data_IF_268528245907
#
_entry.id   IF_268528245907
#
_cell.length_a   1.000
_cell.length_b   1.000
_cell.length_c   1.000
_cell.angle_alpha   90.00
_cell.angle_beta   90.00
_cell.angle_gamma   90.00
#
_symmetry.space_group_name_H-M   'P 1'
#
loop_
_entity.id
_entity.type
_entity.pdbx_description
1 polymer ?
#
# COMPACT_ATOMS: atom_id res chain seq x y z
N UNK A 1 6.88 -21.43 -21.62
CA UNK A 1 5.83 -20.32 -21.25
C UNK A 1 6.25 -18.91 -22.25
N UNK A 2 5.35 -18.88 -22.87
CA UNK A 2 5.16 -17.45 -23.83
C UNK A 2 5.72 -16.45 -22.39
N UNK A 3 6.37 -15.31 -23.21
CA UNK A 3 6.93 -13.99 -22.02
C UNK A 3 6.38 -13.13 -22.45
N UNK A 4 4.53 -12.84 -21.36
CA UNK A 4 3.82 -11.97 -21.51
C UNK A 4 4.30 -10.07 -21.65
N UNK A 5 4.56 -9.89 -22.62
CA UNK A 5 4.45 -8.15 -21.63
C UNK A 5 3.86 -7.59 -21.68
N UNK A 6 4.28 -6.88 -20.70
CA UNK A 6 3.30 -5.90 -19.55
C UNK A 6 2.42 -4.69 -20.79
N UNK A 7 1.72 -4.43 -20.51
CA UNK A 7 0.61 -2.94 -21.32
C UNK A 7 1.82 -2.28 -21.47
N UNK A 8 2.08 -1.69 -22.85
CA UNK A 8 2.84 -0.72 -23.16
C UNK A 8 4.32 -1.01 -23.24
N UNK A 9 4.35 -2.57 -23.19
CA UNK A 9 6.07 -2.56 -23.13
C UNK A 9 6.30 -2.84 -24.71
N UNK A 10 7.51 -1.69 -24.30
CA UNK A 10 8.53 -1.69 -25.46
C UNK A 10 9.94 -2.59 -24.97
N UNK A 11 10.84 -3.05 -26.24
CA UNK A 11 11.94 -3.50 -25.88
C UNK A 11 12.51 -3.47 -24.41
N UNK A 12 13.17 -4.55 -23.85
CA UNK A 12 13.81 -3.88 -22.46
C UNK A 12 12.95 -3.63 -21.11
N UNK A 13 11.25 -3.35 -21.46
CA UNK A 13 10.24 -3.59 -20.23
C UNK A 13 10.46 -4.67 -19.48
N UNK A 14 9.86 -4.72 -17.95
CA UNK A 14 9.74 -5.71 -17.14
C UNK A 14 8.84 -6.66 -18.03
N UNK A 15 9.11 -7.93 -17.78
CA UNK A 15 8.56 -9.12 -18.31
C UNK A 15 7.76 -9.99 -17.15
N UNK A 16 6.75 -10.79 -17.40
CA UNK A 16 6.06 -11.10 -16.22
C UNK A 16 6.44 -12.16 -15.86
N UNK A 17 7.31 -12.95 -16.47
CA UNK A 17 8.45 -14.20 -15.86
C UNK A 17 8.71 -13.63 -14.84
N UNK A 18 10.03 -12.59 -14.83
CA UNK A 18 10.36 -11.59 -14.27
C UNK A 18 10.04 -11.43 -12.65
N UNK A 19 8.88 -11.32 -12.53
CA UNK A 19 7.87 -11.14 -11.34
C UNK A 19 7.93 -12.17 -11.15
N UNK A 20 7.84 -13.46 -12.30
CA UNK A 20 7.26 -14.75 -11.14
C UNK A 20 8.35 -15.63 -10.50
N UNK A 21 9.61 -15.58 -10.97
CA UNK A 21 10.79 -15.83 -10.46
C UNK A 21 10.74 -15.18 -9.11
N UNK A 22 10.79 -13.38 -9.29
CA UNK A 22 10.86 -12.94 -8.02
C UNK A 22 9.94 -13.54 -6.48
N UNK A 23 8.29 -13.38 -7.32
CA UNK A 23 7.75 -13.94 -6.38
C UNK A 23 7.65 -15.12 -5.83
N UNK A 24 8.18 -16.11 -6.49
CA UNK A 24 8.23 -17.51 -6.00
C UNK A 24 9.78 -17.32 -5.33
N UNK A 25 10.97 -16.78 -5.21
CA UNK A 25 11.66 -16.83 -4.23
C UNK A 25 11.10 -16.12 -3.20
N UNK A 26 10.23 -15.13 -2.91
CA UNK A 26 9.88 -14.59 -1.83
C UNK A 26 8.76 -15.03 -1.25
N UNK A 27 8.05 -16.02 -2.02
CA UNK A 27 7.17 -17.39 -1.29
C UNK A 27 7.84 -18.21 -0.86
N UNK A 28 8.78 -18.61 -0.55
CA UNK A 28 9.87 -19.41 0.55
C UNK A 28 9.71 -18.58 2.50
N UNK A 29 9.60 -17.57 1.95
CA UNK A 29 10.69 -16.67 3.36
C UNK A 29 8.93 -15.86 3.61
N UNK A 30 8.36 -15.65 2.78
CA UNK A 30 7.13 -15.20 3.06
C UNK A 30 5.66 -15.69 2.57
N UNK A 31 5.02 -16.21 3.67
CA UNK A 31 3.69 -16.77 3.99
C UNK A 31 2.78 -16.10 2.93
N UNK A 32 3.00 -14.65 2.84
CA UNK A 32 1.74 -14.20 2.09
C UNK A 32 2.40 -12.90 1.13
N UNK A 33 1.77 -12.83 0.03
CA UNK A 33 2.78 -12.01 -1.15
C UNK A 33 1.29 -11.28 -1.64
N UNK A 34 1.23 -9.94 -1.26
CA UNK A 34 0.58 -8.53 -2.20
C UNK A 34 1.54 -8.19 -3.69
N UNK A 35 0.91 -8.43 -4.48
CA UNK A 35 1.54 -7.47 -5.66
C UNK A 35 0.31 -6.45 -6.51
N UNK A 36 1.15 -5.36 -6.50
CA UNK A 36 0.12 -3.94 -7.06
C UNK A 36 0.51 -4.18 -8.74
N UNK A 37 -0.23 -4.05 -9.41
CA UNK A 37 -0.29 -3.65 -10.73
C UNK A 37 0.03 -2.04 -10.86
N UNK A 38 1.20 -1.86 -10.57
CA UNK A 38 2.34 -0.64 -10.78
C UNK A 38 2.44 -0.33 -12.34
N UNK A 39 3.16 1.12 -12.45
CA UNK A 39 3.42 1.07 -13.77
C UNK A 39 5.02 0.34 -13.70
N UNK A 40 5.14 0.21 -14.94
CA UNK A 40 6.55 -0.31 -15.48
C UNK A 40 7.67 0.03 -14.74
N UNK A 41 8.79 -0.54 -13.81
CA UNK A 41 10.04 0.14 -13.77
C UNK A 41 11.06 -0.40 -15.14
N UNK A 42 11.14 0.36 -15.75
CA UNK A 42 11.88 0.24 -17.15
C UNK A 42 13.62 -0.49 -16.96
N UNK A 43 13.97 -1.35 -16.96
CA UNK A 43 14.40 -2.28 -17.20
C UNK A 43 15.81 -2.33 -18.31
N UNK A 44 16.85 -2.07 -18.18
CA UNK A 44 17.89 -2.88 -19.34
C UNK A 44 17.94 -4.58 -19.10
N UNK A 45 18.43 -4.87 -20.84
CA UNK A 45 18.44 -6.24 -20.69
C UNK A 45 19.23 -7.29 -20.02
N UNK A 46 20.28 -6.60 -18.87
CA UNK A 46 21.12 -7.25 -18.45
C UNK A 46 19.93 -6.69 -16.68
N UNK A 47 18.56 -6.15 -16.20
CA UNK A 47 18.08 -6.16 -15.34
C UNK A 47 18.69 -5.11 -14.58
N UNK A 48 19.28 -4.08 -14.65
CA UNK A 48 19.60 -2.35 -14.31
C UNK A 48 18.03 -2.08 -14.56
N UNK A 49 17.66 -1.16 -13.20
CA UNK A 49 16.77 0.00 -13.50
C UNK A 49 17.17 1.29 -14.20
N UNK A 50 16.67 1.22 -15.41
CA UNK A 50 16.63 2.35 -16.19
C UNK A 50 16.01 3.62 -15.86
N UNK A 51 14.80 3.67 -15.34
CA UNK A 51 14.43 4.48 -14.83
C UNK A 51 12.58 4.25 -14.38
N UNK A 52 11.86 5.08 -13.98
CA UNK A 52 10.57 4.92 -13.20
C UNK A 52 9.45 5.88 -14.17
N UNK A 53 8.35 5.91 -14.11
CA UNK A 53 7.77 6.76 -14.03
C UNK A 53 7.58 7.83 -12.93
N UNK A 54 7.76 9.70 -13.24
CA UNK A 54 7.63 10.26 -12.32
C UNK A 54 6.13 10.64 -11.83
N UNK A 55 6.26 11.53 -10.11
CA UNK A 55 4.63 11.75 -9.95
C UNK A 55 4.30 12.96 -10.61
N UNK A 56 3.04 13.45 -11.39
CA UNK A 56 1.93 12.21 -10.83
C UNK A 56 1.70 10.94 -12.06
N UNK A 57 2.45 11.03 -12.95
CA UNK A 57 1.91 9.95 -13.89
C UNK A 57 2.81 8.50 -13.69
N UNK A 58 2.41 7.82 -12.42
CA UNK A 58 3.26 6.52 -11.56
C UNK A 58 2.38 5.53 -12.27
N UNK A 59 1.69 5.80 -13.26
CA UNK A 59 0.53 4.61 -13.60
C UNK A 59 0.60 4.88 -15.76
N UNK A 60 0.08 3.64 -15.64
CA UNK A 60 0.17 3.46 -17.39
C UNK A 60 -1.19 4.39 -18.02
N UNK A 61 -0.72 5.13 -18.87
CA UNK A 61 -1.69 6.14 -20.06
C UNK A 61 -2.53 4.87 -20.25
N UNK A 62 -3.84 5.99 -20.75
CA UNK A 62 -4.94 5.26 -22.26
C UNK A 62 -4.29 4.60 -23.01
N UNK A 63 -3.55 5.36 -23.65
CA UNK A 63 -2.76 4.76 -24.88
C UNK A 63 -1.99 3.77 -24.53
N UNK A 64 -1.49 3.36 -23.77
CA UNK A 64 -1.15 2.18 -23.24
C UNK A 64 -1.76 0.88 -23.13
N UNK A 65 -3.34 0.97 -22.74
CA UNK A 65 -4.51 -0.05 -22.35
C UNK A 65 -5.05 -0.02 -24.13
N UNK A 66 -4.69 1.16 -25.37
CA UNK A 66 -5.20 0.75 -26.77
C UNK A 66 -6.71 1.45 -26.56
N UNK A 67 -6.28 3.10 -25.81
CA UNK A 67 -7.42 4.27 -25.97
C UNK A 67 -8.79 4.79 -26.33
N UNK A 68 -9.10 3.45 -26.74
CA UNK A 68 -11.25 3.45 -26.44
C UNK A 68 -11.31 2.20 -24.95
N UNK A 69 -12.64 2.64 -24.61
CA UNK A 69 -13.03 2.23 -23.33
C UNK A 69 -13.01 0.15 -23.61
N UNK A 70 -13.53 -0.20 -24.72
CA UNK A 70 -13.72 -1.26 -25.16
C UNK A 70 -11.80 -2.24 -25.11
N UNK A 71 -10.99 -1.37 -25.76
CA UNK A 71 -9.87 -1.59 -26.17
C UNK A 71 -9.36 -1.92 -24.69
N UNK A 72 -9.35 -1.06 -23.74
CA UNK A 72 -8.48 -1.22 -22.25
C UNK A 72 -9.48 -2.17 -21.76
N UNK A 73 -10.47 -1.97 -21.41
CA UNK A 73 -10.60 -3.54 -20.91
C UNK A 73 -10.55 -4.80 -21.52
N UNK A 74 -10.60 -5.21 -22.87
CA UNK A 74 -9.91 -6.23 -23.23
C UNK A 74 -8.81 -6.63 -23.29
N UNK A 75 -8.10 -5.41 -23.14
CA UNK A 75 -6.29 -6.04 -22.85
C UNK A 75 -5.99 -5.86 -21.32
N UNK A 76 -7.07 -5.47 -20.61
CA UNK A 76 -7.19 -5.84 -19.13
C UNK A 76 -7.08 -6.85 -19.15
N UNK A 77 -8.50 -7.16 -19.60
CA UNK A 77 -8.47 -8.41 -19.18
C UNK A 77 -7.53 -9.51 -19.74
N UNK A 78 -7.08 -9.38 -20.90
CA UNK A 78 -5.52 -10.79 -21.84
C UNK A 78 -4.17 -10.47 -20.44
N UNK A 79 -4.13 -9.67 -19.91
CA UNK A 79 -3.08 -9.21 -19.53
C UNK A 79 -3.24 -9.49 -17.88
N UNK A 80 -4.39 -9.71 -17.41
CA UNK A 80 -5.34 -10.13 -16.30
C UNK A 80 -5.16 -11.90 -16.39
N UNK A 81 -5.32 -12.63 -17.00
CA UNK A 81 -5.80 -13.72 -17.62
C UNK A 81 -4.56 -14.94 -17.36
N UNK A 82 -3.39 -13.95 -18.30
CA UNK A 82 -1.68 -14.11 -18.44
C UNK A 82 -1.34 -14.27 -16.80
N UNK A 83 -1.51 -13.34 -16.16
CA UNK A 83 -1.13 -13.09 -14.76
C UNK A 83 -0.93 -14.02 -13.73
N UNK A 84 -3.06 -14.66 -13.52
CA UNK A 84 -3.38 -15.64 -13.16
C UNK A 84 -2.81 -16.78 -13.10
N UNK A 85 -2.78 -17.24 -14.63
CA UNK A 85 -2.00 -18.50 -15.30
C UNK A 85 -0.78 -18.83 -14.53
N UNK A 86 -0.25 -17.38 -14.40
CA UNK A 86 1.37 -17.80 -14.28
C UNK A 86 1.85 -17.75 -12.16
N UNK A 87 0.77 -16.84 -12.01
CA UNK A 87 1.28 -16.28 -10.41
C UNK A 87 -0.05 -17.08 -9.77
N UNK A 88 -1.13 -17.52 -10.16
CA UNK A 88 -2.29 -17.95 -8.87
C UNK A 88 -2.94 -19.35 -9.64
N UNK A 89 -2.33 -20.36 -10.66
CA UNK A 89 -3.21 -21.52 -11.93
C UNK A 89 -3.96 -22.14 -11.03
N UNK A 90 -5.13 -22.41 -11.47
CA UNK A 90 -6.59 -22.89 -10.85
C UNK A 90 -6.29 -24.50 -10.78
N UNK A 91 -5.86 -24.39 -11.40
CA UNK A 91 -5.15 -26.54 -11.58
C UNK A 91 -4.07 -26.85 -10.55
N UNK A 92 -3.38 -26.02 -10.13
CA UNK A 92 -2.40 -26.56 -9.35
C UNK A 92 -2.69 -26.88 -7.96
N UNK A 93 -1.96 -28.00 -7.88
CA UNK A 93 -2.39 -28.68 -6.02
C UNK A 93 -1.26 -27.41 -5.33
N UNK A 94 -0.46 -26.77 -5.64
CA UNK A 94 0.46 -25.90 -4.71
C UNK A 94 -0.57 -24.39 -4.62
N UNK A 95 -0.20 -24.19 -3.19
CA UNK A 95 -1.01 -22.61 -2.86
C UNK A 95 -0.54 -22.00 -4.17
N UNK A 96 -1.15 -20.90 -4.62
CA UNK A 96 -0.73 -19.59 -5.23
C UNK A 96 0.68 -18.83 -4.81
N UNK A 97 1.52 -18.69 -5.66
CA UNK A 97 2.34 -18.16 -5.14
C UNK A 97 2.22 -16.16 -5.14
N UNK A 98 1.25 -15.74 -5.44
CA UNK A 98 0.64 -14.49 -4.82
C UNK A 98 -0.96 -14.57 -4.21
N UNK A 99 -1.10 -14.03 -3.06
CA UNK A 99 -2.47 -14.09 -2.65
C UNK A 99 -3.27 -12.95 -2.59
N UNK A 100 -3.00 -11.99 -2.84
CA UNK A 100 -3.50 -10.32 -3.25
C UNK A 100 -3.23 -9.86 -4.46
N UNK A 101 -3.97 -9.72 -5.23
CA UNK A 101 -3.67 -8.73 -6.57
C UNK A 101 -4.25 -7.40 -6.37
N UNK A 102 -3.75 -5.99 -6.32
CA UNK A 102 -4.05 -5.12 -6.19
C UNK A 102 -4.04 -4.30 -7.40
N UNK A 103 -5.52 -4.07 -7.97
CA UNK A 103 -5.63 -3.38 -8.94
C UNK A 103 -5.09 -1.65 -9.01
N UNK A 104 -3.71 -1.87 -9.11
CA UNK A 104 -3.30 -0.54 -9.09
C UNK A 104 -2.20 -0.10 -7.78
N UNK A 105 -1.69 1.20 -8.05
CA UNK A 105 -0.58 1.35 -7.07
C UNK A 105 -0.82 3.16 -7.17
N UNK A 106 -1.92 3.78 -6.17
CA UNK A 106 -2.04 5.28 -6.63
C UNK A 106 -2.34 5.81 -8.29
N UNK A 107 -3.56 5.33 -8.57
CA UNK A 107 -3.67 5.38 -10.21
C UNK A 107 -3.62 6.72 -10.72
N UNK A 108 -2.94 7.58 -10.13
CA UNK A 108 -2.54 9.08 -11.05
C UNK A 108 -1.79 9.27 -12.27
N UNK A 109 -2.24 10.00 -13.15
CA UNK A 109 -1.65 10.39 -14.24
C UNK A 109 -2.96 10.08 -15.21
N UNK A 110 -2.38 9.77 -16.97
CA UNK A 110 -3.49 9.79 -17.86
C UNK A 110 -4.18 8.82 -17.99
N UNK A 111 -4.04 7.66 -17.26
CA UNK A 111 -5.06 7.08 -17.72
C UNK A 111 -6.81 7.57 -16.79
N UNK A 112 -7.08 8.58 -16.10
CA UNK A 112 -8.19 8.61 -15.35
C UNK A 112 -9.74 8.31 -15.18
N UNK A 113 -10.67 8.44 -14.81
CA UNK A 113 -11.92 7.63 -14.31
C UNK A 113 -11.91 6.47 -15.13
N UNK A 114 -12.46 6.69 -16.35
CA UNK A 114 -12.61 6.09 -17.17
C UNK A 114 -12.10 4.67 -17.62
N UNK A 115 -10.56 5.11 -17.44
CA UNK A 115 -9.88 4.08 -18.23
C UNK A 115 -9.07 3.22 -17.03
N UNK A 116 -9.35 3.44 -15.70
CA UNK A 116 -9.12 2.90 -14.58
C UNK A 116 -10.13 1.59 -14.13
N UNK A 117 -11.05 2.30 -14.34
CA UNK A 117 -12.79 1.73 -14.52
C UNK A 117 -12.64 0.52 -15.22
N UNK A 118 -12.27 0.56 -16.62
CA UNK A 118 -12.45 -0.52 -17.74
C UNK A 118 -11.04 -1.44 -17.42
N UNK A 119 -9.87 -0.96 -17.02
CA UNK A 119 -9.00 -1.93 -16.83
C UNK A 119 -9.27 -2.87 -15.38
N UNK A 120 -9.98 -2.00 -14.24
CA UNK A 120 -10.29 -3.04 -13.73
C UNK A 120 -11.45 -3.90 -13.64
N UNK A 121 -12.59 -3.58 -14.89
CA UNK A 121 -13.47 -4.44 -15.37
C UNK A 121 -12.69 -5.36 -16.03
N UNK A 122 -11.88 -5.54 -17.10
CA UNK A 122 -10.90 -6.13 -17.66
C UNK A 122 -10.63 -7.30 -16.57
N UNK A 123 -9.59 -7.04 -16.15
CA UNK A 123 -9.41 -7.37 -14.93
C UNK A 123 -10.70 -8.48 -14.16
N UNK A 124 -11.38 -8.09 -13.55
CA UNK A 124 -12.71 -9.06 -13.15
C UNK A 124 -12.81 -9.51 -14.13
N UNK A 125 -13.53 -9.54 -15.10
CA UNK A 125 -13.68 -10.23 -16.44
C UNK A 125 -12.90 -11.86 -16.64
N UNK A 126 -11.56 -11.19 -16.42
CA UNK A 126 -10.62 -12.06 -16.50
C UNK A 126 -11.21 -13.17 -15.57
N UNK A 127 -10.75 -12.93 -14.08
CA UNK A 127 -11.27 -13.21 -12.65
C UNK A 127 -12.05 -13.76 -12.81
N UNK A 128 -13.48 -13.69 -12.90
CA UNK A 128 -14.81 -14.57 -13.42
C UNK A 128 -14.53 -15.73 -14.41
N UNK A 129 -14.10 -15.40 -15.51
CA UNK A 129 -14.43 -16.61 -16.61
C UNK A 129 -12.81 -17.78 -15.85
N UNK A 130 -11.80 -16.96 -15.34
CA UNK A 130 -10.91 -18.41 -15.28
C UNK A 130 -10.68 -18.91 -13.70
N UNK A 131 -11.67 -18.26 -12.28
CA UNK A 131 -11.30 -18.66 -11.53
C UNK A 131 -13.31 -19.38 -11.28
N UNK A 132 -13.80 -19.33 -11.62
CA UNK A 132 -15.33 -19.27 -11.68
C UNK A 132 -15.85 -19.19 -10.15
N UNK A 133 -15.89 -20.35 -9.24
CA UNK A 133 -16.11 -20.04 -7.83
C UNK A 133 -15.05 -20.17 -6.92
N UNK A 134 -14.04 -20.88 -7.15
CA UNK A 134 -13.32 -20.97 -5.87
C UNK A 134 -11.88 -20.17 -6.53
N UNK A 135 -11.84 -18.41 -6.70
CA UNK A 135 -10.68 -17.84 -6.58
C UNK A 135 -9.50 -18.08 -5.55
N UNK A 136 -8.44 -18.73 -5.78
CA UNK A 136 -7.26 -18.66 -4.34
C UNK A 136 -6.35 -17.84 -4.52
N UNK A 137 -7.12 -16.49 -5.16
CA UNK A 137 -6.68 -14.82 -5.06
C UNK A 137 -6.94 -14.35 -4.87
N UNK A 138 -7.38 -12.49 -3.78
CA UNK A 138 -8.13 -11.73 -3.08
C UNK A 138 -7.93 -10.46 -4.66
N UNK A 139 -8.78 -9.88 -5.27
CA UNK A 139 -8.85 -8.89 -5.61
C UNK A 139 -8.86 -7.67 -4.48
N UNK A 140 -8.06 -6.76 -5.05
CA UNK A 140 -7.74 -5.33 -4.13
C UNK A 140 -7.66 -4.38 -5.47
N UNK A 141 -7.77 -3.42 -4.76
CA UNK A 141 -7.78 -1.97 -5.71
C UNK A 141 -6.42 -0.92 -5.33
N UNK A 142 -5.89 -0.43 -5.85
CA UNK A 142 -5.10 0.90 -5.22
C UNK A 142 -5.43 1.61 -4.91
N UNK A 143 -4.74 2.46 -3.80
CA UNK A 143 -5.01 3.48 -2.83
C UNK A 143 -5.66 4.38 -3.47
N UNK A 144 -6.57 4.93 -2.55
CA UNK A 144 -7.71 5.91 -3.06
C UNK A 144 -7.77 6.58 -1.34
N UNK A 145 -8.05 8.07 -1.94
CA UNK A 145 -8.91 8.54 -0.73
C UNK A 145 -10.85 9.17 -0.67
N UNK A 146 -11.21 9.49 0.45
CA UNK A 146 -12.46 9.58 0.49
C UNK A 146 -12.84 10.81 1.17
N UNK A 147 -11.91 11.62 1.61
CA UNK A 147 -11.99 12.86 2.31
C UNK A 147 -12.44 14.22 0.72
N UNK A 148 -11.81 14.33 -0.11
CA UNK A 148 -11.78 14.84 -0.78
C UNK A 148 -12.90 14.91 -2.47
N UNK A 149 -14.31 15.28 -2.62
CA UNK A 149 -14.80 14.47 -3.71
C UNK A 149 -14.40 15.62 -4.85
N UNK A 150 -14.29 16.48 -4.54
CA UNK A 150 -13.47 17.92 -5.44
C UNK A 150 -12.06 17.45 -6.19
N UNK A 151 -11.43 16.56 -5.64
CA UNK A 151 -9.99 15.75 -6.76
C UNK A 151 -10.75 15.39 -7.33
N UNK A 152 -10.96 15.45 -8.43
CA UNK A 152 -10.92 14.50 -9.68
C UNK A 152 -9.99 15.34 -10.89
N UNK A 153 -9.29 14.61 -10.58
CA UNK A 153 -8.11 14.62 -12.02
C UNK A 153 -7.55 15.76 -13.21
N UNK A 154 -8.30 16.95 -13.07
CA UNK A 154 -7.64 17.74 -13.39
C UNK A 154 -8.32 19.62 -13.10
N UNK A 155 -7.49 19.47 -11.62
CA UNK A 155 -7.35 20.86 -11.14
C UNK A 155 -5.97 21.59 -11.48
N UNK A 156 -6.17 22.21 -11.97
CA UNK A 156 -4.88 23.41 -12.58
C UNK A 156 -4.33 23.98 -11.77
N UNK A 157 -4.76 24.47 -10.49
CA UNK A 157 -4.95 25.16 -9.64
C UNK A 157 -4.50 24.70 -7.99
N UNK A 158 -4.47 23.24 -8.07
CA UNK A 158 -4.27 22.48 -6.81
C UNK A 158 -2.78 22.57 -6.50
N UNK A 159 -2.39 22.81 -5.06
CA UNK A 159 -1.10 21.95 -4.93
C UNK A 159 -0.58 20.38 -5.17
N UNK A 160 -1.59 19.62 -5.48
CA UNK A 160 -1.72 18.22 -5.80
C UNK A 160 -2.52 17.86 -6.94
N UNK A 161 -2.25 17.01 -8.28
CA UNK A 161 -2.91 16.57 -9.04
C UNK A 161 -3.60 15.34 -8.82
N UNK A 162 -4.84 15.67 -8.15
CA UNK A 162 -5.82 15.08 -7.41
C UNK A 162 -7.10 14.58 -8.07
N UNK A 163 -7.16 12.83 -8.20
CA UNK A 163 -7.83 12.65 -8.80
C UNK A 163 -8.71 11.07 -8.60
N UNK A 164 -8.30 10.96 -6.98
CA UNK A 164 -8.43 9.37 -6.77
C UNK A 164 -9.61 9.37 -5.80
N UNK A 165 -10.55 9.99 -6.16
CA UNK A 165 -11.92 9.74 -4.85
C UNK A 165 -12.58 8.79 -5.32
N UNK A 166 -12.48 7.48 -4.14
CA UNK A 166 -12.95 6.30 -4.19
C UNK A 166 -14.38 5.93 -4.88
N UNK A 167 -15.48 6.86 -4.52
CA UNK A 167 -16.70 6.79 -5.08
C UNK A 167 -16.71 6.78 -6.51
N UNK A 168 -16.07 8.00 -7.03
CA UNK A 168 -15.51 8.18 -8.86
C UNK A 168 -15.13 7.00 -9.23
N UNK A 169 -14.24 6.49 -8.71
CA UNK A 169 -12.77 5.76 -8.93
C UNK A 169 -13.58 3.93 -9.36
N UNK A 170 -14.32 3.60 -8.24
CA UNK A 170 -15.11 2.59 -7.96
C UNK A 170 -16.23 2.75 -7.93
N UNK A 171 -17.00 1.86 -9.65
CA UNK A 171 -18.25 1.44 -9.39
C UNK A 171 -19.11 0.25 -8.53
N UNK A 172 -20.27 0.32 -8.73
CA UNK A 172 -21.17 -1.40 -8.25
C UNK A 172 -20.54 -2.63 -9.11
N UNK A 173 -20.03 -2.70 -9.99
CA UNK A 173 -19.57 -3.75 -10.49
C UNK A 173 -18.24 -3.80 -10.03
N UNK A 174 -17.52 -3.11 -9.81
CA UNK A 174 -16.20 -3.09 -9.52
C UNK A 174 -16.32 -3.77 -8.18
N UNK A 175 -16.63 -3.02 -7.13
CA UNK A 175 -16.91 -3.01 -5.57
C UNK A 175 -17.38 -4.63 -5.33
N UNK A 176 -17.99 -4.95 -6.13
CA UNK A 176 -19.07 -6.49 -5.58
C UNK A 176 -17.62 -7.34 -5.57
N UNK A 177 -16.67 -7.20 -6.01
CA UNK A 177 -15.59 -7.88 -6.66
C UNK A 177 -14.15 -7.86 -5.43
N UNK A 178 -14.12 -6.77 -4.90
CA UNK A 178 -13.47 -6.78 -4.10
C UNK A 178 -13.57 -7.44 -2.48
N UNK A 179 -12.54 -7.80 -2.06
CA UNK A 179 -12.58 -7.62 -0.40
C UNK A 179 -11.51 -7.15 -0.29
N UNK A 180 -11.03 -5.87 -0.58
CA UNK A 180 -10.35 -5.52 0.47
C UNK A 180 -10.20 -3.76 -0.62
N UNK A 181 -10.82 -2.69 0.03
CA UNK A 181 -10.01 -1.17 -0.14
C UNK A 181 -8.91 -0.79 0.43
N UNK A 182 -8.14 -0.01 -0.41
CA UNK A 182 -6.60 0.54 0.58
C UNK A 182 -6.51 1.81 0.59
N UNK A 183 -5.54 2.47 1.40
CA UNK A 183 -5.17 3.71 1.21
C UNK A 183 -3.90 3.93 2.00
N UNK A 184 -3.14 5.26 1.64
CA UNK A 184 -1.67 5.03 1.65
C UNK A 184 -1.93 6.48 2.96
N UNK A 185 -2.19 5.88 4.28
CA UNK A 185 -2.13 6.79 5.77
C UNK A 185 -1.25 7.79 5.92
N UNK A 186 -0.45 8.46 4.97
CA UNK A 186 0.36 9.03 5.43
C UNK A 186 0.32 10.44 6.71
N UNK A 187 1.35 11.17 7.55
CA UNK A 187 1.25 11.60 8.42
C UNK A 187 2.14 12.92 8.03
N UNK A 188 1.09 13.48 6.67
CA UNK A 188 1.15 14.93 6.27
C UNK A 188 1.07 16.49 7.17
N UNK A 189 1.61 17.42 7.46
CA UNK A 189 1.02 18.27 8.10
C UNK A 189 -0.23 18.69 6.44
N UNK A 190 -1.52 18.80 7.43
CA UNK A 190 -2.63 19.18 6.36
C UNK A 190 -2.40 20.40 5.27
N UNK A 191 -2.23 20.13 3.97
CA UNK A 191 -2.34 20.31 3.01
C UNK A 191 -1.08 20.78 2.11
N UNK A 192 -0.15 19.98 2.98
CA UNK A 192 1.14 19.98 2.35
C UNK A 192 2.17 18.72 2.00
N UNK A 193 3.02 18.67 1.60
CA UNK A 193 3.43 17.28 1.55
C UNK A 193 5.21 17.03 2.53
N UNK A 194 4.54 17.63 3.71
CA UNK A 194 5.68 17.74 4.87
C UNK A 194 5.38 16.58 5.77
N UNK A 195 6.14 15.42 5.87
CA UNK A 195 5.73 14.19 6.55
C UNK A 195 6.03 14.29 7.93
N UNK A 196 5.53 15.32 8.71
CA UNK A 196 6.44 15.68 9.85
C UNK A 196 5.73 15.22 11.23
N UNK A 197 4.41 14.99 11.46
CA UNK A 197 3.56 15.09 11.94
C UNK A 197 2.94 13.84 12.79
N UNK A 198 3.16 13.48 13.97
CA UNK A 198 3.03 12.32 15.01
C UNK A 198 1.29 11.69 13.94
N UNK A 199 0.73 10.98 13.57
CA UNK A 199 -0.88 10.42 13.64
C UNK A 199 -1.80 11.00 14.44
N UNK A 200 -1.46 11.22 15.57
CA UNK A 200 -2.51 11.77 16.21
C UNK A 200 -2.75 13.16 16.28
N UNK A 201 -1.99 13.75 15.54
CA UNK A 201 -2.17 15.53 15.42
C UNK A 201 -2.99 15.93 15.04
N UNK A 202 -3.37 16.99 15.27
CA UNK A 202 -4.71 17.31 14.62
C UNK A 202 -4.68 18.33 13.30
N UNK A 203 -3.41 18.39 12.93
CA UNK A 203 -2.50 19.04 12.05
C UNK A 203 -2.54 17.76 10.67
N UNK A 204 -2.40 16.16 11.53
CA UNK A 204 -1.83 15.57 10.08
C UNK A 204 -3.25 14.90 9.53
N UNK A 205 -2.80 14.75 8.02
CA UNK A 205 -3.72 13.91 7.16
C UNK A 205 -3.80 12.87 7.69
N UNK A 206 -3.04 12.11 8.65
CA UNK A 206 -3.31 10.39 8.79
C UNK A 206 -4.94 10.44 8.77
N UNK A 207 -5.50 11.92 9.84
CA UNK A 207 -6.96 11.70 10.27
C UNK A 207 -8.07 11.43 8.93
N UNK A 208 -8.17 11.92 7.78
CA UNK A 208 -8.67 11.71 7.11
C UNK A 208 -8.97 10.50 6.71
N UNK A 209 -8.33 9.11 7.06
CA UNK A 209 -8.56 7.34 7.21
C UNK A 209 -10.13 7.26 7.74
N UNK A 210 -10.83 8.33 8.53
CA UNK A 210 -11.88 8.05 9.10
C UNK A 210 -12.66 8.52 7.75
N UNK A 211 -12.62 8.79 6.71
CA UNK A 211 -13.43 9.05 5.62
C UNK A 211 -13.63 7.72 4.80
N UNK A 212 -12.98 7.16 5.15
CA UNK A 212 -12.49 5.71 4.59
C UNK A 212 -13.33 4.68 5.18
N UNK A 213 -13.25 4.48 6.06
CA UNK A 213 -13.73 4.11 7.19
C UNK A 213 -15.73 3.96 7.21
N UNK A 214 -15.72 5.43 7.21
CA UNK A 214 -17.53 5.74 6.64
C UNK A 214 -17.49 5.18 5.40
N UNK A 215 -16.86 5.58 5.11
CA UNK A 215 -17.40 4.93 3.13
C UNK A 215 -17.86 3.63 3.39
N UNK A 216 -16.70 2.84 3.50
CA UNK A 216 -16.67 1.00 3.97
C UNK A 216 -18.19 1.08 4.88
N UNK A 217 -18.05 1.55 5.91
CA UNK A 217 -19.50 1.54 6.75
C UNK A 217 -20.56 1.24 5.99
N UNK A 218 -20.47 2.24 5.14
CA UNK A 218 -22.46 2.89 4.31
C UNK A 218 -22.29 2.29 2.80
N UNK A 219 -21.10 0.99 2.89
CA UNK A 219 -21.31 0.20 1.85
C UNK A 219 -21.83 -0.83 2.44
N UNK A 220 -21.79 -1.29 3.69
CA UNK A 220 -22.78 -1.91 4.38
C UNK A 220 -22.16 -3.46 4.52
N UNK A 221 -20.84 -3.86 3.43
CA UNK A 221 -20.34 -5.07 3.14
C UNK A 221 -19.25 -5.16 4.85
N UNK A 222 -19.62 -6.41 5.28
CA UNK A 222 -18.88 -6.83 6.17
C UNK A 222 -17.60 -7.77 5.94
N UNK A 223 -17.78 -8.65 4.77
CA UNK A 223 -17.10 -9.10 3.90
C UNK A 223 -15.31 -7.91 3.08
N UNK A 224 -15.99 -6.82 3.40
CA UNK A 224 -14.45 -6.07 2.68
C UNK A 224 -13.83 -5.57 3.57
N UNK A 225 -12.47 -5.59 3.50
CA UNK A 225 -11.66 -5.81 4.29
C UNK A 225 -11.10 -3.73 4.15
N UNK A 226 -10.36 -2.87 4.64
CA UNK A 226 -9.60 -1.80 4.38
C UNK A 226 -8.40 -2.18 4.94
N UNK A 227 -6.98 -1.67 3.99
CA UNK A 227 -5.52 -2.45 4.32
C UNK A 227 -4.86 -0.36 4.52
N UNK A 228 -3.37 -0.63 4.99
CA UNK A 228 -2.82 0.42 4.55
C UNK A 228 -1.73 0.10 3.64
N UNK A 229 -1.84 0.29 2.37
CA UNK A 229 -0.50 -0.51 1.63
C UNK A 229 0.78 0.35 1.40
N UNK A 230 0.87 1.65 1.93
CA UNK A 230 1.57 2.11 2.44
C UNK A 230 1.32 3.13 3.59
N UNK A 231 3.04 2.96 4.69
CA UNK A 231 2.66 4.25 5.48
C UNK A 231 4.16 4.33 6.04
N UNK A 232 4.50 5.60 6.72
CA UNK A 232 5.63 5.65 7.23
C UNK A 232 6.00 7.03 7.51
N UNK A 233 7.28 6.98 8.18
CA UNK A 233 8.12 8.42 8.38
C UNK A 233 9.66 8.33 7.94
N UNK A 234 10.26 9.31 7.16
CA UNK A 234 11.19 9.48 6.47
C UNK A 234 12.01 9.90 8.03
N UNK A 235 13.11 8.81 8.43
CA UNK A 235 14.01 9.33 9.33
C UNK A 235 14.90 10.17 9.31
N UNK A 236 15.10 11.29 8.15
CA UNK A 236 16.36 12.23 8.03
C UNK A 236 15.23 13.11 8.58
N UNK A 237 13.72 13.43 8.03
CA UNK A 237 13.45 14.25 8.42
C UNK A 237 12.34 14.59 9.41
N UNK A 238 12.27 13.46 10.90
CA UNK A 238 11.75 13.45 11.72
C UNK A 238 12.52 12.83 13.16
N UNK A 239 13.78 12.05 12.35
CA UNK A 239 14.78 11.23 13.30
C UNK A 239 14.42 10.08 13.16
N UNK A 240 15.41 9.04 13.75
CA UNK A 240 15.67 7.73 14.20
C UNK A 240 14.61 6.96 14.77
N UNK A 241 14.53 8.17 16.01
CA UNK A 241 14.36 7.59 17.45
C UNK A 241 12.21 8.28 17.02
N UNK A 242 11.72 9.43 16.33
CA UNK A 242 10.68 9.62 16.09
C UNK A 242 9.78 8.54 15.42
N UNK A 243 10.69 8.13 14.03
CA UNK A 243 10.58 7.24 13.47
C UNK A 243 9.61 5.82 14.03
N UNK A 244 10.67 5.39 14.82
CA UNK A 244 10.44 4.44 15.68
C UNK A 244 8.98 4.97 16.58
N UNK A 245 8.83 5.44 16.90
CA UNK A 245 7.79 5.66 18.06
C UNK A 245 6.34 5.84 16.96
N UNK A 246 6.70 6.64 16.01
CA UNK A 246 5.40 7.07 15.28
C UNK A 246 4.99 6.04 14.83
N UNK A 247 5.99 4.95 14.06
CA UNK A 247 5.67 3.77 13.24
C UNK A 247 4.86 2.88 14.18
N UNK A 248 4.81 2.91 15.69
CA UNK A 248 4.14 1.66 16.80
C UNK A 248 3.33 2.42 16.95
N UNK A 249 3.30 3.89 17.35
CA UNK A 249 1.74 4.20 17.93
C UNK A 249 0.66 3.91 16.22
N UNK A 250 1.03 4.19 15.31
CA UNK A 250 0.08 4.29 14.17
C UNK A 250 -0.46 2.66 13.73
N UNK A 251 0.80 1.77 13.81
CA UNK A 251 0.01 0.68 14.00
C UNK A 251 -1.07 0.36 15.22
N UNK A 252 -0.75 0.85 16.18
CA UNK A 252 -2.08 0.34 17.30
C UNK A 252 -3.34 1.14 17.05
N UNK A 253 -3.12 2.68 16.54
CA UNK A 253 -4.05 3.49 16.16
C UNK A 253 -5.20 2.42 14.58
N UNK A 254 -4.33 2.11 13.83
CA UNK A 254 -4.69 1.28 12.83
C UNK A 254 -5.50 -0.16 12.95
N UNK A 255 -4.81 -0.87 13.99
CA UNK A 255 -4.96 -1.87 14.52
C UNK A 255 -6.62 -1.59 15.26
N UNK A 256 -7.04 0.12 15.90
CA UNK A 256 -8.08 0.26 16.80
C UNK A 256 -9.42 0.79 15.83
N UNK A 257 -8.60 1.03 14.58
CA UNK A 257 -9.67 1.35 13.72
C UNK A 257 -9.62 0.17 13.01
N UNK A 258 -9.47 -1.15 13.45
CA UNK A 258 -9.92 -2.54 12.45
C UNK A 258 -9.09 -2.72 10.93
N UNK A 259 -8.49 -1.63 10.62
CA UNK A 259 -7.58 -2.34 9.65
C UNK A 259 -6.71 -3.74 9.92
N UNK A 260 -6.96 -4.27 8.63
CA UNK A 260 -6.93 -5.86 8.22
C UNK A 260 -5.16 -6.10 7.98
N UNK A 261 -4.56 -5.43 6.92
CA UNK A 261 -3.31 -5.18 6.97
C UNK A 261 -2.41 -4.09 6.71
N UNK A 262 -1.26 -4.14 7.32
CA UNK A 262 -0.47 -2.80 7.26
C UNK A 262 0.91 -3.06 6.60
N UNK A 263 1.25 -2.45 5.75
CA UNK A 263 2.29 -2.57 4.85
C UNK A 263 3.07 -1.20 4.68
N UNK A 264 4.74 -1.35 5.55
CA UNK A 264 5.20 -0.60 5.74
C UNK A 264 6.19 0.22 5.11
N UNK A 265 6.20 1.76 4.37
CA UNK A 265 7.20 2.16 3.14
C UNK A 265 8.20 2.19 4.10
N UNK A 266 9.48 1.91 3.89
CA UNK A 266 9.54 0.35 3.28
C UNK A 266 10.66 -0.23 3.83
N UNK A 267 10.72 -0.93 3.08
CA UNK A 267 11.98 -2.52 4.07
C UNK A 267 13.43 -1.87 3.81
N UNK A 268 13.71 -1.00 2.98
CA UNK A 268 15.19 -0.44 2.94
C UNK A 268 15.54 0.77 2.21
N UNK A 269 16.33 1.45 3.21
CA UNK A 269 16.44 3.56 2.71
C UNK A 269 16.86 3.18 0.97
N UNK A 270 16.34 4.36 0.33
CA UNK A 270 17.04 4.31 -1.21
C UNK A 270 17.91 5.51 -1.52
N UNK A 271 19.37 5.19 -1.49
CA UNK A 271 19.79 6.37 -1.80
C UNK A 271 19.93 6.96 -2.69
N UNK A 272 19.70 6.74 -3.96
CA UNK A 272 19.32 7.22 -5.22
C UNK A 272 18.39 7.94 -5.44
N UNK A 273 17.02 8.02 -3.95
CA UNK A 273 15.91 8.91 -4.06
C UNK A 273 16.56 10.21 -3.08
N UNK A 274 16.33 11.30 -3.60
CA UNK A 274 16.82 12.29 -2.95
C UNK A 274 15.06 13.38 -2.24
N UNK A 275 15.01 13.50 -0.85
CA UNK A 275 13.92 14.02 -0.43
C UNK A 275 13.16 12.88 0.81
N UNK A 276 11.76 13.56 0.51
CA UNK A 276 10.97 12.41 0.75
C UNK A 276 11.11 11.17 0.58
N UNK A 277 10.81 9.82 1.69
CA UNK A 277 10.83 7.98 1.37
C UNK A 277 12.66 7.81 1.26
N UNK A 278 13.28 9.15 1.45
CA UNK A 278 14.82 8.15 0.56
C UNK A 278 15.08 7.60 1.98
N UNK A 279 14.93 7.68 2.95
CA UNK A 279 15.16 7.53 4.39
C UNK A 279 13.80 6.53 5.39
N UNK A 280 12.70 6.24 4.59
CA UNK A 280 11.36 5.46 5.18
C UNK A 280 11.95 4.07 5.24
N UNK A 281 13.13 3.68 5.49
CA UNK A 281 13.89 2.15 5.67
C UNK A 281 13.41 1.97 7.15
N UNK A 282 13.08 0.26 7.00
CA UNK A 282 13.57 -0.28 8.40
C UNK A 282 15.32 -0.70 9.02
N UNK A 283 15.54 -0.77 7.10
CA UNK A 283 17.05 -1.05 7.20
C UNK A 283 17.23 0.41 6.39
N UNK A 284 19.33 0.63 6.63
CA UNK A 284 19.91 1.50 6.00
C UNK A 284 20.20 0.75 4.40
N UNK A 285 20.52 1.91 3.48
CA UNK A 285 20.55 1.05 2.21
C UNK A 285 21.71 0.13 2.33
N UNK A 286 21.43 -0.73 1.16
CA UNK A 286 22.12 -1.83 0.98
C UNK A 286 23.77 -1.48 1.36
N UNK A 287 24.93 -2.07 1.32
CA UNK A 287 26.24 -1.74 1.57
C UNK A 287 26.33 -2.70 0.40
N UNK A 288 28.05 -2.49 -0.39
CA UNK A 288 28.75 -2.97 -1.65
C UNK A 288 28.47 -4.72 -1.39
N UNK A 289 28.19 -4.96 -0.12
CA UNK A 289 29.00 -6.11 0.68
C UNK A 289 28.28 -7.05 1.47
N UNK A 290 27.01 -5.97 1.60
CA UNK A 290 25.74 -7.02 2.38
C UNK A 290 24.14 -6.98 1.29
N UNK A 291 23.70 -7.96 1.90
CA UNK A 291 22.32 -8.06 1.36
C UNK A 291 21.06 -7.59 1.52
N UNK A 292 21.54 -6.68 3.18
CA UNK A 292 20.31 -5.83 4.01
C UNK A 292 21.85 -4.84 4.63
N UNK A 293 21.03 -3.73 4.52
CA UNK A 293 21.62 -3.05 5.56
C UNK A 293 21.71 -2.93 6.65
N UNK A 294 22.14 -1.68 7.56
CA UNK A 294 22.44 -2.14 9.42
C UNK A 294 20.29 -1.64 9.77
N UNK A 295 19.99 -2.69 11.12
CA UNK A 295 18.68 -2.10 11.02
C UNK A 295 18.48 -0.71 11.71
N UNK A 296 17.91 0.00 11.37
CA UNK A 296 17.60 1.48 12.16
C UNK A 296 16.74 1.11 13.62
N UNK A 297 16.46 2.43 14.53
CA UNK A 297 16.01 2.18 15.69
C UNK A 297 14.26 1.28 15.21
N UNK A 298 13.98 1.76 14.21
CA UNK A 298 12.64 0.89 14.16
C UNK A 298 12.48 -0.17 13.66
N UNK A 299 13.54 -0.57 13.01
CA UNK A 299 13.37 -2.17 13.15
C UNK A 299 13.24 -2.55 14.31
N UNK A 300 14.28 -2.74 15.19
CA UNK A 300 14.60 -2.92 16.61
C UNK A 300 12.83 -2.41 17.41
N UNK A 301 12.14 -1.51 17.17
CA UNK A 301 11.12 -1.22 17.56
C UNK A 301 9.87 -1.88 17.63
N UNK A 302 9.93 -2.19 16.15
CA UNK A 302 8.40 -3.02 15.25
C UNK A 302 9.17 -4.40 15.73
N UNK A 303 10.17 -5.00 15.79
CA UNK A 303 10.24 -6.51 16.40
C UNK A 303 10.45 -6.83 17.66
N UNK A 304 10.41 -5.77 18.50
CA UNK A 304 10.31 -6.12 19.85
C UNK A 304 9.13 -5.74 20.15
N UNK A 305 7.96 -4.79 19.32
CA UNK A 305 6.29 -5.07 19.59
C UNK A 305 5.55 -6.09 18.74
N UNK A 306 6.41 -6.68 18.17
CA UNK A 306 5.87 -8.24 17.18
C UNK A 306 6.66 -9.22 18.51
N UNK A 307 7.90 -9.68 18.83
CA UNK A 307 7.94 -10.59 19.80
C UNK A 307 6.73 -10.23 21.18
N UNK A 308 6.44 -9.59 21.55
CA UNK A 308 5.52 -8.63 22.77
C UNK A 308 4.28 -9.44 22.55
N UNK A 309 3.64 -8.77 20.94
CA UNK A 309 2.16 -8.55 20.93
C UNK A 309 1.97 -9.13 19.62
N UNK A 310 2.71 -9.92 19.39
CA UNK A 310 2.36 -10.47 17.71
C UNK A 310 1.44 -11.50 17.63
N UNK A 311 0.96 -11.98 18.49
CA UNK A 311 -0.16 -13.04 18.72
C UNK A 311 -1.74 -12.12 19.50
N UNK A 312 -1.36 -11.57 19.57
CA UNK A 312 -2.50 -10.38 20.44
C UNK A 312 -3.75 -9.57 19.55
N UNK A 313 -4.74 -9.61 19.71
CA UNK A 313 -6.02 -8.80 19.12
C UNK A 313 -6.35 -7.72 19.91
N UNK A 314 -6.76 -6.35 19.33
CA UNK A 314 -7.42 -5.70 19.52
C UNK A 314 -8.89 -5.75 20.40
N UNK A 315 -8.83 -5.21 21.35
CA UNK A 315 -9.78 -5.18 22.34
C UNK A 315 -10.64 -4.56 22.53
N UNK A 316 -10.33 -3.11 22.69
CA UNK A 316 -11.22 -1.89 23.71
C UNK A 316 -9.98 -0.63 23.35
N UNK A 317 -10.74 0.58 23.16
CA UNK A 317 -10.05 1.56 22.90
C UNK A 317 -10.36 2.12 25.12
N UNK A 318 -9.73 2.23 25.81
CA UNK A 318 -10.09 2.75 26.99
C UNK A 318 -9.68 4.50 27.00
N UNK A 319 -9.09 5.14 26.12
CA UNK A 319 -9.19 6.75 26.02
C UNK A 319 -8.22 7.13 25.00
N UNK A 320 -8.60 7.66 23.74
CA UNK A 320 -7.76 8.63 22.86
C UNK A 320 -8.24 9.49 22.70
N UNK A 321 -7.66 10.10 23.31
CA UNK A 321 -7.21 12.10 23.06
C UNK A 321 -6.17 12.43 23.00
N UNK A 322 -6.49 13.74 23.20
CA UNK A 322 -5.43 15.02 23.30
C UNK A 322 -4.45 14.63 23.88
N UNK A 323 -4.84 13.99 25.16
CA UNK A 323 -3.69 13.53 26.41
C UNK A 323 -3.26 12.81 26.64
N UNK A 324 -3.84 11.54 26.44
CA UNK A 324 -3.52 9.94 26.47
C UNK A 324 -3.94 9.42 25.36
N UNK A 325 -3.70 8.18 24.75
CA UNK A 325 -4.10 6.95 24.37
C UNK A 325 -4.06 5.42 25.53
N UNK A 326 -4.71 4.74 25.27
CA UNK A 326 -4.61 3.33 26.09
C UNK A 326 -5.82 2.40 25.63
N UNK A 327 -4.82 1.26 25.30
CA UNK A 327 -5.49 0.28 24.32
C UNK A 327 -5.50 -1.15 25.42
N UNK A 328 -6.57 -2.05 25.40
CA UNK A 328 -6.53 -3.25 26.03
C UNK A 328 -6.44 -4.48 24.32
N UNK A 329 -5.44 -4.80 24.70
CA UNK A 329 -5.38 -6.23 23.79
C UNK A 329 -4.76 -7.27 24.22
N UNK A 330 -5.21 -8.48 23.54
CA UNK A 330 -4.83 -9.91 23.91
C UNK A 330 -5.51 -11.08 23.22
N UNK A 331 -5.55 -12.17 23.86
CA UNK A 331 -6.23 -13.42 23.15
C UNK A 331 -7.63 -13.22 23.09
N UNK A 332 -8.45 -13.56 21.70
CA UNK A 332 -9.81 -13.38 21.72
C UNK A 332 -10.53 -13.55 22.96
N UNK A 333 -9.77 -14.51 24.13
CA UNK A 333 -10.77 -15.03 24.96
C UNK A 333 -10.16 -14.20 26.91
N UNK A 334 -8.93 -13.50 26.21
CA UNK A 334 -8.34 -12.71 27.61
C UNK A 334 -7.56 -11.66 27.26
N UNK A 335 -8.01 -10.54 28.06
CA UNK A 335 -7.12 -9.31 27.82
C UNK A 335 -6.31 -9.97 28.84
N UNK A 336 -4.61 -9.49 28.02
CA UNK A 336 -3.18 -9.65 28.63
C UNK A 336 -2.41 -8.32 28.95
N UNK A 337 -2.82 -7.53 27.40
CA UNK A 337 -1.63 -6.13 27.58
C UNK A 337 -2.51 -4.75 27.82
N UNK A 338 -1.98 -3.48 28.22
CA UNK A 338 -2.24 -2.87 28.04
C UNK A 338 -0.82 -1.62 27.42
N UNK A 339 -1.89 -0.76 26.52
CA UNK A 339 -0.71 -0.28 25.73
C UNK A 339 -1.02 1.37 26.06
N UNK A 340 -0.02 1.99 26.57
CA UNK A 340 -0.12 3.76 26.78
C UNK A 340 0.52 4.22 26.04
N UNK A 341 0.04 5.60 25.66
CA UNK A 341 1.13 6.69 25.69
C UNK A 341 0.34 7.84 25.67
N UNK A 342 1.48 9.19 25.67
CA UNK A 342 0.56 10.16 25.16
C UNK A 342 1.05 10.92 24.33
N UNK A 343 0.42 11.57 23.21
CA UNK A 343 0.27 11.96 22.21
C UNK A 343 1.46 12.98 22.39
N UNK A 344 2.52 13.22 22.16
CA UNK A 344 3.52 13.82 21.70
C UNK A 344 4.36 13.84 20.59
N UNK A 345 4.81 15.25 20.11
CA UNK A 345 5.48 15.29 18.86
C UNK A 345 6.91 15.25 19.75
N UNK A 346 7.92 14.47 19.30
CA UNK A 346 9.36 13.98 19.50
C UNK A 346 10.13 14.05 18.65
N UNK A 347 9.47 15.02 17.49
CA UNK A 347 10.84 15.14 16.23
C UNK A 347 12.04 15.87 16.85
N UNK A 348 13.52 15.55 15.97
CA UNK A 348 14.53 15.49 16.79
C UNK A 348 14.61 15.91 18.17
N UNK A 349 13.93 14.94 18.96
CA UNK A 349 14.16 15.09 20.77
C UNK A 349 15.51 14.49 20.52
N UNK A 350 16.65 15.97 20.44
CA UNK A 350 18.04 15.45 21.22
C UNK A 350 17.34 14.57 22.99
N UNK A 351 18.34 13.10 22.86
CA UNK A 351 19.13 12.94 24.10
C UNK A 351 19.46 14.34 25.32
N UNK A 352 18.69 14.70 25.79
CA UNK A 352 19.12 15.61 27.10
C UNK A 352 19.40 14.87 28.28
N UNK A 353 20.33 14.94 28.03
CA UNK A 353 21.49 14.07 29.23
C UNK A 353 20.57 14.94 30.54
N UNK A 354 19.84 14.25 31.71
CA UNK A 354 20.21 14.80 33.00
C UNK A 354 20.76 15.31 33.41
N UNK A 355 21.01 16.47 33.30
CA UNK A 355 22.20 17.47 33.96
C UNK A 355 22.38 17.45 35.41
#
# INVERSE_FOLDING_TARGET
MPDVALPGGKKGWGRMNNYHLRYTTWKKDFPSIRTALASIVKHSEDGKVLGMRNFPNNWYAQSEWGNSPEAIKENAQQYALNFFQLHAPKENKEAPVIDTLEIGNEPWGDIGVMGFQQVAKGIIAAYKAYYQQSPPLVLSVGAFQAHRPQSVWKCKDCPYPSGDYIVKMLDEEILEYLKEITVHPYSFTIGTVNLVEPSESSTSDFLHVQSMLDYKAKLGRSDLQISATEFGWDSETVGEPAQAIYLVRNIFQMMSMGFHRLYLYEGMDNPGMKGLYATSGLFTATLPNRVIGKPKVAYKALLHMVHLLGDTVFHKTLVADAHIHAYLLGTPEQLTHLVVWRPTNVNHQKKSRPQ
#
